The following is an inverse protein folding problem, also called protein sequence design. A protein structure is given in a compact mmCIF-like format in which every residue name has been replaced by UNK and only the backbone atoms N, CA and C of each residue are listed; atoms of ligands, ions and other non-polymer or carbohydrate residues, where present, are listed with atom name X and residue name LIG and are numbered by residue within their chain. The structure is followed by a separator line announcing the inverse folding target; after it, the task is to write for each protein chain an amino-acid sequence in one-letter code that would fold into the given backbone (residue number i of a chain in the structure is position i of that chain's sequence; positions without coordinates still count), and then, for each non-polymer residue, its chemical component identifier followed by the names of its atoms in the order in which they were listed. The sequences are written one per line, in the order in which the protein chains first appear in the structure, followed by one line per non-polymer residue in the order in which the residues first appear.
data_IF_821264354320
#
_entry.id   IF_821264354320
#
_cell.length_a   1.000
_cell.length_b   1.000
_cell.length_c   1.000
_cell.angle_alpha   90.00
_cell.angle_beta   90.00
_cell.angle_gamma   90.00
#
_symmetry.space_group_name_H-M   'P 1'
#
loop_
_entity.id
_entity.type
_entity.pdbx_description
1 polymer ?
#
# COMPACT_ATOMS: atom_id res chain seq x y z
N UNK A 1 2.27 0.33 -11.25
CA UNK A 1 2.53 0.02 -9.66
C UNK A 1 2.66 1.24 -8.95
N UNK A 2 3.99 1.40 -8.81
CA UNK A 2 4.60 2.30 -7.91
C UNK A 2 4.15 3.64 -8.22
N UNK A 3 3.87 4.23 -9.29
CA UNK A 3 3.92 5.26 -10.02
C UNK A 3 1.98 5.56 -10.01
N UNK A 4 1.67 4.82 -10.01
CA UNK A 4 0.08 4.89 -9.69
C UNK A 4 -0.23 5.15 -8.22
N UNK A 5 0.73 4.35 -7.11
CA UNK A 5 0.25 4.60 -5.68
C UNK A 5 0.82 6.15 -5.83
N UNK A 6 1.93 6.62 -6.17
CA UNK A 6 2.25 7.81 -6.24
C UNK A 6 1.33 8.79 -5.90
N UNK A 7 0.63 8.69 -7.27
CA UNK A 7 -0.73 9.77 -7.91
C UNK A 7 -1.23 10.09 -6.73
N UNK A 8 -2.02 8.18 -6.49
CA UNK A 8 -2.99 8.29 -5.18
C UNK A 8 -2.82 8.83 -3.90
N UNK A 9 -1.60 8.92 -3.69
CA UNK A 9 -1.16 9.13 -2.20
C UNK A 9 -0.86 10.59 -2.12
N UNK A 10 -0.06 11.21 -3.98
CA UNK A 10 -0.04 12.87 -3.53
C UNK A 10 -1.39 13.31 -3.90
N UNK A 11 -2.34 12.60 -4.41
CA UNK A 11 -3.67 13.72 -5.21
C UNK A 11 -3.70 13.93 -6.21
N UNK A 12 -2.74 13.32 -7.02
CA UNK A 12 -2.45 14.06 -7.83
C UNK A 12 -3.14 13.19 -9.57
N UNK A 13 -4.70 13.29 -9.37
CA UNK A 13 -5.55 12.43 -10.36
C UNK A 13 -5.63 12.75 -11.42
N UNK A 14 -5.45 14.38 -11.67
CA UNK A 14 -5.47 14.59 -13.31
C UNK A 14 -4.41 14.06 -14.51
N UNK A 15 -3.51 13.50 -14.07
CA UNK A 15 -3.23 12.48 -14.84
C UNK A 15 -3.31 10.86 -14.80
N UNK A 16 -3.76 10.39 -13.27
CA UNK A 16 -4.11 9.19 -13.12
C UNK A 16 -4.63 8.17 -14.55
N UNK A 17 -5.46 8.80 -14.94
CA UNK A 17 -6.30 7.30 -16.26
C UNK A 17 -4.95 7.78 -17.23
N UNK A 18 -4.00 8.75 -17.93
CA UNK A 18 -2.69 8.32 -18.49
C UNK A 18 -1.95 6.82 -18.14
N UNK A 19 -1.55 7.37 -16.83
CA UNK A 19 -0.58 6.42 -16.03
C UNK A 19 -1.09 5.41 -16.15
N UNK A 20 -2.51 5.00 -15.65
CA UNK A 20 -3.48 3.60 -15.48
C UNK A 20 -3.37 2.96 -17.26
N UNK A 21 -3.74 4.22 -18.23
CA UNK A 21 -3.44 3.48 -19.48
C UNK A 21 -2.17 2.93 -20.01
N UNK A 22 -1.27 3.43 -19.89
CA UNK A 22 0.68 3.20 -19.94
C UNK A 22 0.83 1.71 -19.15
N UNK A 23 0.06 1.52 -17.56
CA UNK A 23 0.43 0.29 -16.90
C UNK A 23 -0.72 -0.78 -17.69
N UNK A 24 -2.01 -0.77 -18.21
CA UNK A 24 -2.37 -1.77 -19.31
C UNK A 24 -1.51 -2.05 -20.33
N UNK A 25 -1.21 -0.78 -21.37
CA UNK A 25 -0.37 -0.97 -22.52
C UNK A 25 1.07 -2.05 -21.79
N UNK A 26 1.30 -1.64 -20.75
CA UNK A 26 2.65 -2.27 -19.90
C UNK A 26 2.58 -4.07 -19.69
N UNK A 27 1.05 -4.34 -19.82
CA UNK A 27 0.85 -5.77 -19.11
C UNK A 27 -0.06 -5.95 -18.02
N UNK A 28 0.19 -4.50 -17.08
CA UNK A 28 -0.85 -4.88 -15.65
C UNK A 28 -1.65 -4.84 -16.05
N UNK A 29 -2.72 -6.09 -15.45
CA UNK A 29 -4.11 -6.20 -15.66
C UNK A 29 -4.63 -5.20 -14.62
N UNK A 30 -6.04 -4.81 -15.50
CA UNK A 30 -7.37 -3.80 -14.88
C UNK A 30 -7.17 -3.92 -13.42
N UNK A 31 -7.12 -5.30 -12.87
CA UNK A 31 -7.78 -6.10 -10.97
C UNK A 31 -6.27 -5.52 -10.13
N UNK A 32 -5.12 -5.86 -10.93
CA UNK A 32 -3.87 -5.23 -10.42
C UNK A 32 -4.00 -3.80 -10.19
N UNK A 33 -4.20 -3.11 -11.24
CA UNK A 33 -4.41 -1.78 -11.04
C UNK A 33 -5.13 -1.12 -9.97
N UNK A 34 -6.66 -1.61 -10.29
CA UNK A 34 -7.61 -1.39 -8.75
C UNK A 34 -6.81 -1.83 -7.56
N UNK A 35 -6.68 -2.95 -7.46
CA UNK A 35 -6.17 -3.49 -6.15
C UNK A 35 -5.16 -2.90 -5.55
N UNK A 36 -3.83 -1.91 -6.44
CA UNK A 36 -3.01 -1.03 -6.00
C UNK A 36 -3.52 0.23 -5.33
N UNK A 37 -4.73 0.35 -6.34
CA UNK A 37 -5.51 2.04 -5.45
C UNK A 37 -6.54 1.76 -4.39
N UNK A 38 -6.72 0.36 -4.34
CA UNK A 38 -7.74 0.20 -3.30
C UNK A 38 -6.68 0.14 -1.78
N UNK A 39 -5.70 -0.67 -1.93
CA UNK A 39 -4.57 -1.02 -1.07
C UNK A 39 -4.08 0.08 -0.42
N UNK A 40 -3.74 1.15 -1.21
CA UNK A 40 -3.58 3.12 -1.14
C UNK A 40 -4.79 3.36 1.11
N UNK A 41 -5.75 2.50 0.99
CA UNK A 41 -7.40 2.97 1.83
C UNK A 41 -6.59 3.56 2.84
N UNK A 42 -6.31 2.59 3.80
CA UNK A 42 -5.62 2.57 4.67
C UNK A 42 -4.74 3.37 5.09
N UNK A 43 -3.60 3.75 4.34
CA UNK A 43 -2.77 5.15 4.50
C UNK A 43 -3.07 6.41 3.68
N UNK A 44 -3.58 6.93 2.97
CA UNK A 44 -3.77 7.91 2.49
C UNK A 44 -5.46 8.08 2.27
N UNK A 45 -6.28 7.60 3.09
CA UNK A 45 -7.91 7.66 2.94
C UNK A 45 -8.80 7.11 1.97
N UNK A 46 -9.74 6.78 2.16
CA UNK A 46 -11.26 6.52 1.31
C UNK A 46 -11.20 7.33 0.14
N UNK A 47 -11.58 9.33 0.13
CA UNK A 47 -11.50 9.81 -0.61
C UNK A 47 -10.87 9.84 -1.57
N UNK A 48 -9.47 9.84 -1.26
CA UNK A 48 -8.11 9.65 -2.17
C UNK A 48 -8.37 8.70 -3.25
N UNK A 49 -8.81 7.59 -2.47
CA UNK A 49 -9.00 6.05 -3.66
C UNK A 49 -10.17 6.22 -4.32
N UNK A 50 -11.12 6.55 -3.95
CA UNK A 50 -12.75 6.85 -4.48
C UNK A 50 -12.05 7.68 -6.15
N UNK A 51 -11.48 8.67 -5.74
CA UNK A 51 -11.48 10.36 -6.89
C UNK A 51 -10.25 8.91 -8.00
N UNK A 52 -9.12 8.17 -7.31
CA UNK A 52 -7.99 7.35 -8.25
C UNK A 52 -8.85 6.47 -8.79
N UNK A 53 -10.00 5.62 -8.28
CA UNK A 53 -10.48 4.64 -8.75
C UNK A 53 -11.39 5.53 -10.11
N UNK A 54 -12.01 6.29 -9.73
CA UNK A 54 -12.78 6.91 -11.23
C UNK A 54 -12.10 7.30 -12.30
N UNK A 55 -10.68 7.66 -12.06
CA UNK A 55 -9.87 8.11 -13.05
C UNK A 55 -9.25 6.80 -13.47
N UNK A 56 -8.71 5.92 -12.91
CA UNK A 56 -8.62 4.60 -13.29
C UNK A 56 -9.94 3.89 -14.26
N UNK A 57 -10.69 4.10 -13.85
CA UNK A 57 -11.59 3.33 -14.82
C UNK A 57 -12.10 4.04 -16.12
N UNK A 58 -11.96 4.91 -16.42
CA UNK A 58 -11.85 5.53 -17.37
C UNK A 58 -10.98 5.11 -18.76
N UNK A 59 -9.78 4.84 -18.23
CA UNK A 59 -8.61 3.86 -18.78
C UNK A 59 -9.22 2.54 -18.98
N UNK A 60 -9.71 1.58 -18.08
CA UNK A 60 -10.46 0.90 -18.27
C UNK A 60 -11.39 0.61 -19.16
N UNK A 61 -12.68 1.59 -19.35
CA UNK A 61 -13.41 1.32 -20.35
C UNK A 61 -12.70 1.72 -21.83
N UNK A 62 -11.53 3.06 -21.40
CA UNK A 62 -11.25 2.90 -23.05
C UNK A 62 -10.23 1.67 -23.84
N UNK A 63 -10.07 0.67 -22.72
CA UNK A 63 -9.17 -0.15 -23.61
C UNK A 63 -10.22 -1.88 -23.41
N UNK A 64 -11.34 -1.12 -22.95
CA UNK A 64 -12.66 -2.41 -23.33
C UNK A 64 -12.18 -3.59 -22.20
N UNK A 65 -11.56 -3.06 -21.01
CA UNK A 65 -11.17 -4.06 -20.22
C UNK A 65 -12.31 -3.76 -18.59
N UNK A 66 -13.22 -2.84 -18.89
CA UNK A 66 -13.79 -2.27 -17.30
C UNK A 66 -14.59 -3.98 -16.61
N UNK A 67 -15.63 -4.70 -17.48
CA UNK A 67 -15.80 -5.64 -17.52
C UNK A 67 -15.06 -6.88 -16.49
N UNK A 68 -13.68 -7.10 -16.97
CA UNK A 68 -12.79 -7.69 -16.35
C UNK A 68 -12.42 -7.49 -14.86
N UNK A 69 -13.16 -6.18 -14.08
CA UNK A 69 -12.81 -6.22 -13.03
C UNK A 69 -13.59 -6.90 -12.07
N UNK A 70 -13.05 -7.78 -10.82
CA UNK A 70 -13.65 -8.44 -9.92
C UNK A 70 -13.36 -8.26 -8.37
N UNK A 71 -14.67 -8.40 -8.06
CA UNK A 71 -14.06 -8.45 -6.72
C UNK A 71 -12.82 -9.39 -5.83
N UNK A 72 -11.80 -8.33 -5.09
CA UNK A 72 -10.88 -9.74 -4.19
C UNK A 72 -11.17 -9.64 -3.12
N UNK A 73 -12.64 -9.39 -2.49
CA UNK A 73 -12.41 -9.54 -0.73
C UNK A 73 -12.13 -11.14 -0.75
N UNK A 74 -11.90 -11.32 0.62
CA UNK A 74 -11.40 -12.87 0.98
C UNK A 74 -11.91 -12.72 2.59
N UNK A 75 -12.24 -11.74 3.24
CA UNK A 75 -12.95 -11.87 4.45
C UNK A 75 -14.20 -11.01 4.54
N UNK A 76 -15.19 -10.95 6.05
CA UNK A 76 -16.07 -10.82 6.19
C UNK A 76 -16.28 -10.40 7.61
N UNK A 77 -17.19 -9.93 8.08
CA UNK A 77 -16.84 -9.63 9.64
C UNK A 77 -16.84 -10.07 10.42
N UNK A 78 -16.69 -11.23 10.31
CA UNK A 78 -16.21 -12.64 11.59
C UNK A 78 -15.43 -13.08 11.38
N UNK A 79 -14.38 -12.69 10.08
CA UNK A 79 -12.90 -13.01 9.96
C UNK A 79 -11.29 -12.18 9.90
N UNK A 80 -12.32 -10.98 9.72
CA UNK A 80 -11.06 -9.83 8.99
C UNK A 80 -9.98 -9.73 10.20
N UNK A 81 -10.85 -9.70 11.38
CA UNK A 81 -9.84 -9.59 12.63
C UNK A 81 -8.35 -10.89 12.47
N UNK A 82 -9.36 -11.98 12.73
CA UNK A 82 -8.29 -13.12 12.98
C UNK A 82 -7.55 -13.21 11.91
N UNK A 83 -7.89 -13.17 10.44
CA UNK A 83 -7.17 -12.98 9.12
C UNK A 83 -5.80 -11.71 9.19
N UNK A 84 -7.07 -10.53 9.65
CA UNK A 84 -5.45 -9.81 9.23
C UNK A 84 -4.35 -9.85 10.57
N UNK A 85 -4.76 -10.00 12.07
CA UNK A 85 -3.61 -10.14 12.57
C UNK A 85 -2.79 -11.27 12.40
N UNK A 86 -3.41 -12.78 11.56
CA UNK A 86 -2.44 -13.49 11.48
C UNK A 86 -1.69 -12.95 10.30
N UNK A 87 -1.88 -12.00 9.41
CA UNK A 87 -0.89 -11.75 8.46
C UNK A 87 -0.08 -10.18 8.89
N UNK A 88 -0.52 -9.53 9.81
CA UNK A 88 0.15 -8.35 10.91
C UNK A 88 1.27 -9.47 11.19
N UNK A 89 1.08 -10.61 11.62
CA UNK A 89 2.27 -11.64 12.67
C UNK A 89 2.92 -12.00 11.47
N UNK A 90 3.00 -12.33 10.59
CA UNK A 90 3.23 -13.07 9.79
C UNK A 90 4.51 -11.90 9.49
N UNK A 91 4.11 -10.88 9.10
CA UNK A 91 4.67 -9.94 8.48
C UNK A 91 5.66 -9.15 9.37
N UNK A 92 5.12 -8.68 10.41
CA UNK A 92 5.93 -7.85 11.70
C UNK A 92 6.47 -8.27 12.54
N UNK A 93 6.33 -10.13 12.73
CA UNK A 93 6.56 -11.26 14.05
C UNK A 93 5.67 -11.19 15.12
N UNK A 94 5.16 -12.06 15.48
CA UNK A 94 4.18 -12.19 16.55
C UNK A 94 4.06 -11.55 17.79
N UNK A 95 5.28 -11.75 18.64
CA UNK A 95 5.85 -11.21 19.47
C UNK A 95 5.73 -9.57 19.34
N UNK A 96 6.45 -9.21 18.17
CA UNK A 96 6.52 -7.76 18.14
C UNK A 96 5.12 -6.92 18.42
N UNK A 97 3.67 -7.86 17.56
CA UNK A 97 2.61 -7.44 17.53
C UNK A 97 2.09 -7.59 18.67
N UNK A 98 2.17 -8.47 19.07
CA UNK A 98 1.86 -9.18 20.50
C UNK A 98 1.71 -8.00 21.61
N UNK A 99 3.13 -7.51 21.62
CA UNK A 99 3.72 -6.39 22.55
C UNK A 99 2.80 -5.26 22.36
N UNK A 100 3.35 -4.89 21.25
CA UNK A 100 2.40 -3.11 20.55
C UNK A 100 1.29 -3.62 21.07
N UNK A 101 0.69 -4.52 21.15
CA UNK A 101 -1.36 -4.85 21.07
C UNK A 101 -1.53 -4.56 22.62
N UNK A 102 -0.42 -5.16 23.63
CA UNK A 102 -1.14 -5.54 25.00
C UNK A 102 -0.22 -3.99 25.75
N UNK A 103 0.92 -3.20 24.79
CA UNK A 103 1.10 -1.73 25.38
C UNK A 103 0.38 -1.11 24.94
N UNK A 104 -0.46 -1.33 24.41
CA UNK A 104 -1.22 0.44 23.83
C UNK A 104 -2.40 0.10 25.31
N UNK A 105 -2.37 2.06 25.37
CA UNK A 105 -3.22 2.68 26.62
C UNK A 105 -5.03 2.02 26.23
N UNK A 106 -5.34 1.95 26.90
CA UNK A 106 -6.96 1.05 27.26
C UNK A 106 -7.64 2.13 26.28
N UNK A 107 -7.51 3.59 26.50
CA UNK A 107 -8.36 4.25 25.81
C UNK A 107 -8.68 4.30 24.33
N UNK A 108 -7.05 3.81 23.62
CA UNK A 108 -6.86 3.88 22.15
C UNK A 108 -6.96 2.30 21.66
N UNK A 109 -7.08 1.40 22.72
CA UNK A 109 -7.02 -0.11 21.90
C UNK A 109 -7.67 -1.07 20.62
N UNK A 110 -8.69 -0.14 20.83
CA UNK A 110 -9.32 -0.10 19.63
C UNK A 110 -8.82 0.50 18.42
N UNK A 111 -7.70 1.86 18.08
CA UNK A 111 -7.17 1.90 17.16
C UNK A 111 -6.17 0.44 16.48
N UNK A 112 -5.72 -0.36 17.65
CA UNK A 112 -4.89 -1.42 17.53
C UNK A 112 -5.93 -2.50 16.54
N UNK A 113 -7.65 -2.72 17.23
CA UNK A 113 -8.09 -3.46 16.98
C UNK A 113 -8.59 -3.26 15.29
N UNK A 114 -8.73 -1.80 14.99
CA UNK A 114 -9.05 -1.54 13.51
C UNK A 114 -8.02 -1.99 12.81
N UNK A 115 -6.42 -1.36 13.23
CA UNK A 115 -5.36 -1.79 12.52
C UNK A 115 -5.47 -3.06 12.29
N UNK A 116 -5.73 -4.09 13.03
CA UNK A 116 -5.77 -5.69 12.42
C UNK A 116 -6.76 -6.20 11.69
N UNK A 117 -7.96 -5.56 12.12
CA UNK A 117 -8.87 -5.80 10.93
C UNK A 117 -9.44 -5.13 9.87
N UNK A 118 -9.05 -3.23 9.55
CA UNK A 118 -9.41 -2.68 8.46
C UNK A 118 -7.93 -3.09 7.69
N UNK A 119 -7.20 -2.22 8.13
CA UNK A 119 -5.50 -2.12 7.58
C UNK A 119 -5.25 -4.11 6.85
N UNK A 120 -4.95 -4.50 7.96
CA UNK A 120 -4.79 -5.91 7.41
C UNK A 120 -5.96 -6.84 7.16
N UNK A 121 -6.82 -7.33 7.56
CA UNK A 121 -7.98 -7.82 7.71
C UNK A 121 -8.50 -7.29 6.02
N UNK A 122 -9.28 -6.22 5.97
CA UNK A 122 -9.64 -5.93 4.28
C UNK A 122 -8.95 -5.72 3.05
N UNK A 123 -7.30 -5.38 3.50
CA UNK A 123 -6.59 -4.98 2.89
C UNK A 123 -5.70 -6.03 2.11
N UNK A 124 -4.86 -6.77 3.46
CA UNK A 124 -3.57 -7.33 2.77
C UNK A 124 -3.98 -9.47 2.74
N UNK A 125 -5.14 -8.98 3.14
CA UNK A 125 -5.57 -10.43 2.45
C UNK A 125 -6.59 -10.94 1.29
N UNK A 126 -6.67 -9.37 0.66
CA UNK A 126 -7.22 -9.47 -0.74
C UNK A 126 -6.48 -9.97 -2.03
N UNK A 127 -7.10 -10.77 -2.92
CA UNK A 127 -6.12 -11.71 -4.01
C UNK A 127 -5.68 -10.64 -4.56
N UNK A 128 -5.00 -11.22 -5.93
CA UNK A 128 -4.29 -10.27 -6.95
C UNK A 128 -2.99 -10.40 -6.75
N UNK A 129 -2.36 -9.17 -5.50
CA UNK A 129 -1.30 -8.70 -5.11
C UNK A 129 -0.79 -9.93 -3.85
N UNK A 130 0.75 -10.05 -4.15
CA UNK A 130 1.34 -10.65 -3.17
C UNK A 130 1.42 -10.05 -2.11
N UNK A 131 2.26 -10.36 -0.96
CA UNK A 131 2.64 -9.62 0.00
C UNK A 131 3.89 -8.49 -0.30
N UNK A 132 4.26 -8.99 -1.26
CA UNK A 132 5.70 -8.58 -1.85
C UNK A 132 5.05 -6.95 -1.98
N UNK A 133 4.11 -7.27 -3.50
CA UNK A 133 3.47 -6.10 -3.88
C UNK A 133 2.75 -4.98 -3.23
N UNK A 134 2.16 -5.93 -2.10
CA UNK A 134 1.37 -4.95 -1.07
C UNK A 134 2.24 -4.14 0.19
N UNK A 135 3.74 -4.57 0.36
CA UNK A 135 4.39 -4.01 1.09
C UNK A 135 5.15 -3.01 0.36
N UNK A 136 5.83 -3.11 -1.12
CA UNK A 136 6.15 -2.27 -1.49
C UNK A 136 5.13 -1.06 -2.17
N UNK A 137 4.05 -1.16 -2.09
CA UNK A 137 3.05 -0.33 -2.09
C UNK A 137 2.83 0.78 -1.04
N UNK A 138 2.59 -0.66 0.14
CA UNK A 138 2.80 0.58 1.09
C UNK A 138 3.29 1.68 1.84
N UNK A 139 5.00 1.04 1.69
CA UNK A 139 5.99 1.82 1.55
C UNK A 139 6.22 3.16 0.48
N UNK A 140 5.75 2.95 -0.51
CA UNK A 140 5.73 4.34 -1.69
C UNK A 140 4.45 4.88 -1.01
N UNK A 141 3.83 4.58 -0.60
CA UNK A 141 2.73 5.34 -0.26
C UNK A 141 2.68 6.52 0.85
N UNK A 142 3.37 5.88 1.80
CA UNK A 142 3.84 6.63 3.27
C UNK A 142 4.95 7.28 2.81
N UNK A 143 5.63 7.17 2.41
CA UNK A 143 7.24 7.94 1.38
C UNK A 143 6.60 9.17 0.65
N UNK A 144 5.71 8.84 0.03
CA UNK A 144 5.05 10.09 -1.02
C UNK A 144 4.06 10.89 0.55
N UNK A 145 3.35 10.85 1.25
CA UNK A 145 2.65 11.34 2.09
C UNK A 145 3.42 11.86 3.03
N UNK A 146 4.67 12.00 3.14
CA UNK A 146 6.28 12.30 3.95
C UNK A 146 5.65 12.79 5.80
N UNK A 147 6.45 12.88 6.54
CA UNK A 147 6.14 13.04 7.86
C UNK A 147 5.96 12.01 8.74
N UNK A 148 5.57 11.07 8.23
CA UNK A 148 5.80 9.06 8.58
C UNK A 148 6.99 8.32 8.80
N UNK A 149 8.32 8.80 9.18
CA UNK A 149 9.66 8.43 8.90
C UNK A 149 9.26 7.14 9.79
N UNK A 150 8.91 7.18 10.87
CA UNK A 150 8.48 5.71 12.12
C UNK A 150 8.41 4.77 11.04
N UNK A 151 7.03 5.04 10.59
CA UNK A 151 6.41 3.95 9.63
C UNK A 151 6.84 3.89 8.34
N UNK A 152 7.44 4.57 7.79
CA UNK A 152 8.31 4.15 6.50
C UNK A 152 9.60 3.36 6.89
N UNK A 153 10.03 3.39 7.98
CA UNK A 153 10.88 2.58 8.94
C UNK A 153 10.62 1.17 8.69
N UNK A 154 9.48 1.05 9.18
CA UNK A 154 9.00 -0.44 9.64
C UNK A 154 8.65 -0.81 8.46
N UNK A 155 7.77 -0.17 7.39
CA UNK A 155 7.29 -0.61 5.99
C UNK A 155 9.03 -1.32 5.80
N UNK A 156 9.93 -0.41 5.33
CA UNK A 156 11.37 -0.31 4.68
C UNK A 156 11.93 -1.97 5.23
N UNK A 157 11.64 -2.26 6.94
CA UNK A 157 12.28 -3.32 7.13
C UNK A 157 11.38 -4.55 6.90
N UNK A 158 9.79 -4.16 6.87
CA UNK A 158 9.13 -5.09 6.55
C UNK A 158 8.74 -6.00 4.60
N UNK A 159 9.33 -4.80 4.26
CA UNK A 159 9.42 -5.17 2.63
C UNK A 159 10.35 -6.02 2.65
N UNK A 160 12.03 -6.05 3.19
CA UNK A 160 12.90 -6.89 3.32
C UNK A 160 12.44 -8.08 3.69
N UNK A 161 11.52 -8.31 4.90
CA UNK A 161 11.42 -9.80 5.86
C UNK A 161 10.48 -10.59 4.52
N UNK A 162 9.10 -9.81 4.02
CA UNK A 162 8.45 -10.32 2.42
C UNK A 162 9.47 -10.81 1.56
N UNK A 163 9.97 -10.65 1.61
CA UNK A 163 11.57 -10.84 0.42
C UNK A 163 12.10 -9.91 -0.56
N UNK A 164 11.39 -8.17 -0.65
CA UNK A 164 11.99 -7.47 -1.58
C UNK A 164 13.16 -7.07 -0.73
N UNK A 165 13.83 -6.64 -2.17
CA UNK A 165 15.40 -6.21 -1.76
C UNK A 165 15.43 -4.60 -1.69
N UNK A 166 16.68 -4.72 -0.61
CA UNK A 166 16.86 -2.64 -0.62
C UNK A 166 16.90 -1.87 -2.04
N UNK A 167 17.51 -3.15 -2.97
CA UNK A 167 17.53 -2.25 -4.38
C UNK A 167 16.49 -1.80 -5.24
N UNK A 168 15.41 -3.07 -4.81
CA UNK A 168 13.59 -2.67 -5.30
C UNK A 168 13.12 -1.02 -4.55
N UNK A 169 13.64 -1.72 -3.42
CA UNK A 169 13.10 -0.39 -2.50
C UNK A 169 13.86 1.39 -3.24
N UNK A 170 14.94 1.15 -3.27
CA UNK A 170 15.65 2.12 -4.21
C UNK A 170 15.67 2.49 -5.37
N UNK A 171 15.16 2.09 -5.97
CA UNK A 171 14.61 2.10 -7.75
C UNK A 171 13.06 2.66 -7.53
N UNK A 172 12.52 2.13 -6.43
CA UNK A 172 10.59 2.42 -6.38
C UNK A 172 10.82 3.43 -6.03
N UNK A 173 11.97 4.30 -4.79
CA UNK A 173 11.76 5.55 -4.18
C UNK A 173 12.38 6.38 -5.60
N UNK A 174 13.06 5.95 -6.47
CA UNK A 174 13.57 7.00 -8.05
C UNK A 174 12.67 6.81 -8.65
N UNK A 175 11.76 6.06 -8.73
CA UNK A 175 10.30 6.24 -9.79
C UNK A 175 9.79 7.39 -8.88
N UNK A 176 9.23 7.47 -7.61
CA UNK A 176 8.14 8.22 -6.82
C UNK A 176 9.19 9.89 -6.95
N UNK A 177 10.41 9.96 -7.39
CA UNK A 177 11.03 11.37 -7.22
C UNK A 177 10.34 12.29 -7.47
N UNK A 178 10.16 12.15 -9.17
CA UNK A 178 9.42 12.88 -10.64
C UNK A 178 8.20 13.53 -9.43
N UNK A 179 7.69 12.82 -9.08
CA UNK A 179 6.38 13.22 -8.43
C UNK A 179 6.48 13.55 -6.84
N UNK A 180 7.53 13.38 -6.16
CA UNK A 180 7.34 13.76 -4.52
C UNK A 180 8.82 14.60 -4.44
N UNK A 181 9.40 14.99 -4.94
CA UNK A 181 10.25 15.78 -5.03
C UNK A 181 11.69 15.13 -4.20
N UNK A 182 12.66 15.77 -4.12
CA UNK A 182 14.18 15.57 -3.35
C UNK A 182 13.66 15.44 -1.92
N UNK A 183 13.13 16.30 -1.32
CA UNK A 183 12.83 16.34 0.40
C UNK A 183 12.32 14.89 1.22
N UNK A 184 11.25 14.64 0.21
CA UNK A 184 10.80 13.22 0.64
C UNK A 184 11.56 11.96 0.10
N UNK A 185 12.24 11.84 -1.23
CA UNK A 185 13.18 11.07 -1.55
C UNK A 185 13.93 10.62 -0.88
N UNK A 186 15.18 11.57 -0.07
CA UNK A 186 16.48 11.83 0.28
C UNK A 186 15.65 11.34 2.39
N UNK A 187 14.56 11.36 2.55
CA UNK A 187 13.70 10.67 3.42
C UNK A 187 13.62 9.33 4.10
N UNK A 188 13.40 9.14 2.53
CA UNK A 188 12.42 7.52 1.85
C UNK A 188 13.88 6.74 1.85
N UNK A 189 15.03 7.40 1.36
CA UNK A 189 16.16 6.56 1.60
C UNK A 189 16.81 6.41 2.86
N UNK A 190 16.64 7.50 3.42
CA UNK A 190 17.07 7.42 5.38
C UNK A 190 16.34 6.36 5.92
N UNK A 191 15.38 6.09 5.43
CA UNK A 191 14.48 5.00 5.89
C UNK A 191 14.60 3.54 5.44
N UNK A 192 15.47 3.60 4.36
CA UNK A 192 15.98 2.37 3.78
C UNK A 192 17.28 1.84 4.91
N UNK A 193 17.99 2.74 4.51
CA UNK A 193 19.10 3.04 5.71
C UNK A 193 19.13 2.46 6.68
N UNK A 194 18.36 2.36 7.49
CA UNK A 194 17.80 1.75 8.62
C UNK A 194 17.16 0.63 8.67
N UNK A 195 16.58 -0.16 7.50
CA UNK A 195 15.99 -1.42 7.33
C UNK A 195 17.34 -2.47 7.33
N UNK A 196 16.72 -3.32 8.53
CA UNK A 196 18.22 -4.12 8.11
C UNK A 196 19.85 -4.14 9.19
N UNK A 197 19.62 -3.13 9.80
CA UNK A 197 20.77 -2.79 10.90
C UNK A 197 19.99 -3.31 12.24
#
# INVERSE_FOLDING_TARGET
IVILTTLTASGTYEVLEKYASAALRAGVSANEIRETLIHCTPYVGMEKVNLALKEAYKAFEKAGVADTVTDQGTVDENTRFSEGLAVQQQIFGKDNINNMRDSAPQETKHIQDYLSAYCFGDFYTRKTLDLKMRELITFCAICTLGGCEPQAKAHASANISVGNTRGMLIDAVTMCLPFIGFPRTLNALSCIDSAGK
#
